data_IF_300760768317
#
_entry.id   IF_300760768317
#
_cell.length_a   1.000
_cell.length_b   1.000
_cell.length_c   1.000
_cell.angle_alpha   90.00
_cell.angle_beta   90.00
_cell.angle_gamma   90.00
#
_symmetry.space_group_name_H-M   'P 1'
#
loop_
_entity.id
_entity.type
_entity.pdbx_description
1 polymer ?
#
# COMPACT_ATOMS: atom_id res chain seq x y z
N UNK A 1 13.89 -6.88 -10.63
CA UNK A 1 12.64 -6.43 -10.58
C UNK A 1 11.12 -6.21 -11.55
N UNK A 2 10.23 -6.25 -11.80
CA UNK A 2 9.70 -5.67 -12.54
C UNK A 2 8.86 -4.57 -11.91
N UNK A 3 8.44 -3.53 -12.30
CA UNK A 3 8.15 -2.13 -11.79
C UNK A 3 6.92 -2.60 -11.66
N UNK A 4 6.60 -2.73 -10.23
CA UNK A 4 5.42 -2.84 -9.41
C UNK A 4 4.80 -2.13 -9.72
N UNK A 5 3.79 -2.40 -10.89
CA UNK A 5 2.58 -1.16 -10.93
C UNK A 5 1.42 -1.04 -10.07
N UNK A 6 1.73 -0.14 -8.41
CA UNK A 6 0.66 -0.18 -7.70
C UNK A 6 -0.65 0.20 -8.12
N UNK A 7 -1.66 -0.04 -8.03
CA UNK A 7 -3.51 0.38 -8.15
C UNK A 7 -4.07 0.59 -6.75
N UNK A 8 -4.31 1.59 -7.42
CA UNK A 8 -5.08 2.47 -6.24
C UNK A 8 -6.74 2.97 -6.74
N UNK A 9 -7.84 2.37 -6.14
CA UNK A 9 -9.09 3.20 -6.38
C UNK A 9 -9.31 3.63 -5.41
N UNK A 10 -10.30 5.02 -5.56
CA UNK A 10 -10.51 6.10 -4.99
C UNK A 10 -11.50 6.88 -5.42
N UNK A 11 -12.64 7.43 -4.92
CA UNK A 11 -13.49 8.21 -5.81
C UNK A 11 -12.99 9.75 -6.15
N UNK A 12 -13.40 10.18 -7.49
CA UNK A 12 -12.55 11.48 -8.03
C UNK A 12 -12.89 12.89 -7.24
N UNK A 13 -13.99 12.50 -6.88
CA UNK A 13 -15.27 13.55 -6.47
C UNK A 13 -15.99 12.93 -5.22
N UNK A 14 -16.10 13.99 -3.80
CA UNK A 14 -16.67 13.31 -2.74
C UNK A 14 -17.10 14.63 -2.13
N UNK A 15 -18.16 14.91 -1.22
CA UNK A 15 -18.76 15.85 -0.78
C UNK A 15 -17.84 15.91 0.60
N UNK A 16 -17.10 17.46 0.88
CA UNK A 16 -17.16 17.96 2.18
C UNK A 16 -17.45 17.28 3.56
N UNK A 17 -16.81 16.36 4.36
CA UNK A 17 -16.99 15.46 5.62
C UNK A 17 -17.80 13.72 4.91
N UNK A 18 -17.90 13.50 3.68
CA UNK A 18 -18.09 11.96 2.96
C UNK A 18 -16.84 11.37 3.33
N UNK A 19 -17.36 9.95 4.27
CA UNK A 19 -16.95 9.12 4.29
C UNK A 19 -16.38 8.31 2.86
N UNK A 20 -14.89 7.98 2.65
CA UNK A 20 -15.20 7.43 1.00
C UNK A 20 -14.18 6.29 1.93
N UNK A 21 -14.17 5.36 0.63
CA UNK A 21 -13.62 3.91 0.41
C UNK A 21 -12.37 4.07 -0.46
N UNK A 22 -11.17 3.82 0.19
CA UNK A 22 -9.58 3.58 -0.23
C UNK A 22 -9.50 2.32 -0.34
N UNK A 23 -9.08 1.84 -1.71
CA UNK A 23 -8.35 0.49 -1.74
C UNK A 23 -7.09 0.59 -3.08
N UNK A 24 -6.40 -0.36 -1.85
CA UNK A 24 -4.96 -0.31 -3.03
C UNK A 24 -4.75 -1.94 -3.11
N UNK A 25 -3.87 -2.26 -4.38
CA UNK A 25 -3.12 -3.56 -4.09
C UNK A 25 -1.58 -3.09 -5.08
N UNK A 26 -0.66 -3.46 -4.66
CA UNK A 26 0.62 -3.70 -4.99
C UNK A 26 0.97 -4.74 -5.60
N UNK A 27 1.47 -5.32 -6.51
CA UNK A 27 2.11 -6.45 -7.12
C UNK A 27 3.39 -6.74 -6.70
N UNK A 28 3.74 -7.96 -5.41
CA UNK A 28 4.78 -8.08 -4.48
C UNK A 28 4.65 -9.81 -4.48
N UNK A 29 5.47 -10.22 -4.21
CA UNK A 29 5.68 -11.74 -4.26
C UNK A 29 5.85 -12.15 -2.62
N UNK A 30 5.75 -11.27 -1.37
CA UNK A 30 5.39 -11.48 -0.46
C UNK A 30 6.26 -12.29 0.53
N UNK A 31 7.26 -12.63 0.39
CA UNK A 31 8.30 -14.33 0.60
C UNK A 31 8.69 -13.96 2.12
N UNK A 32 7.60 -14.56 2.46
CA UNK A 32 7.25 -14.40 4.35
C UNK A 32 8.79 -15.33 4.99
N UNK A 33 9.97 -15.57 4.68
CA UNK A 33 10.93 -16.32 5.14
C UNK A 33 10.57 -17.70 5.61
N UNK A 34 9.19 -18.44 5.36
CA UNK A 34 8.87 -19.68 5.73
C UNK A 34 9.39 -21.06 4.80
N UNK A 35 9.31 -20.38 3.24
CA UNK A 35 9.50 -21.29 2.62
C UNK A 35 11.32 -21.61 2.04
N UNK A 36 10.79 -23.30 1.90
CA UNK A 36 12.50 -24.00 1.64
C UNK A 36 12.66 -23.76 0.77
N UNK A 37 14.15 -23.50 -0.47
CA UNK A 37 14.63 -23.89 -1.57
C UNK A 37 14.38 -25.63 -1.80
N UNK A 38 13.90 -25.75 -3.04
CA UNK A 38 13.59 -26.91 -3.03
C UNK A 38 15.15 -27.94 -3.22
N UNK A 39 16.42 -27.18 -4.08
CA UNK A 39 17.65 -27.30 -4.34
C UNK A 39 18.33 -27.50 -3.32
N UNK A 40 18.50 -26.62 -2.28
CA UNK A 40 19.34 -26.62 -1.35
C UNK A 40 18.96 -27.37 -0.22
N UNK A 41 17.46 -26.66 0.47
CA UNK A 41 16.66 -27.22 1.48
C UNK A 41 16.55 -25.81 2.05
N UNK A 42 17.42 -24.64 2.47
CA UNK A 42 17.69 -23.78 2.65
C UNK A 42 16.05 -22.68 3.07
N UNK A 43 15.90 -22.34 3.87
CA UNK A 43 14.95 -21.24 4.11
C UNK A 43 15.48 -20.13 3.27
N UNK A 44 14.21 -19.89 2.43
CA UNK A 44 14.55 -18.33 1.78
C UNK A 44 14.50 -17.11 2.31
N UNK A 45 15.15 -16.28 1.91
CA UNK A 45 15.12 -15.06 3.38
C UNK A 45 13.40 -14.56 2.80
N UNK A 46 13.52 -13.57 3.86
CA UNK A 46 11.98 -13.03 3.84
C UNK A 46 12.29 -11.53 3.60
N UNK A 47 11.35 -11.56 2.12
CA UNK A 47 11.07 -10.02 1.47
C UNK A 47 9.56 -9.91 1.52
N UNK A 48 9.59 -9.07 2.30
CA UNK A 48 7.74 -8.49 2.07
C UNK A 48 7.97 -6.98 2.25
N UNK A 49 6.65 -6.52 2.02
CA UNK A 49 6.53 -5.17 1.84
C UNK A 49 6.11 -4.65 3.54
N UNK A 50 6.93 -4.24 4.44
CA UNK A 50 6.94 -3.98 5.49
C UNK A 50 6.06 -2.57 5.89
N UNK A 51 5.95 -1.54 4.95
CA UNK A 51 5.21 -0.99 5.60
C UNK A 51 4.33 0.16 4.55
N UNK A 52 3.29 0.21 4.98
CA UNK A 52 2.30 1.18 4.27
C UNK A 52 2.23 2.47 4.78
N UNK A 53 1.78 3.83 3.74
CA UNK A 53 1.93 4.97 4.38
C UNK A 53 0.81 5.38 3.62
N UNK A 54 -0.69 6.20 4.27
CA UNK A 54 -1.40 7.12 2.95
C UNK A 54 -1.55 8.67 3.52
N UNK A 55 -1.15 9.53 3.39
CA UNK A 55 -1.26 10.78 3.10
C UNK A 55 -2.58 11.31 2.76
N UNK A 56 -2.47 12.80 3.26
CA UNK A 56 -4.21 13.00 2.79
C UNK A 56 -3.17 14.62 2.81
N UNK A 57 -2.90 15.59 1.53
CA UNK A 57 -2.77 17.02 1.92
C UNK A 57 -1.46 17.19 2.59
N UNK A 58 -0.46 15.96 2.43
CA UNK A 58 0.68 15.96 3.45
C UNK A 58 0.28 15.50 4.98
N UNK A 59 -0.63 15.21 5.59
CA UNK A 59 -1.12 14.98 6.70
C UNK A 59 -1.37 13.13 6.45
N UNK A 60 -0.77 12.60 7.68
CA UNK A 60 -0.99 10.81 7.46
C UNK A 60 -2.10 11.05 7.96
N UNK A 61 -2.81 9.91 7.15
CA UNK A 61 -4.57 9.31 7.10
C UNK A 61 -3.89 7.86 8.14
N UNK A 62 -3.41 7.38 7.67
CA UNK A 62 -3.37 6.22 8.11
C UNK A 62 -1.66 5.69 7.98
N UNK A 63 -1.15 4.56 9.16
CA UNK A 63 -0.31 4.14 8.56
C UNK A 63 -0.18 2.60 9.46
N UNK A 64 0.51 1.79 8.29
CA UNK A 64 0.39 -0.12 8.42
C UNK A 64 1.68 -0.75 8.78
N UNK A 65 1.68 -1.46 9.79
CA UNK A 65 2.92 -2.45 9.37
C UNK A 65 2.60 -3.73 9.19
N UNK A 66 3.72 -4.05 8.04
CA UNK A 66 2.66 -5.90 7.30
C UNK A 66 3.81 -6.88 7.77
N UNK A 67 3.44 -7.92 8.07
CA UNK A 67 4.29 -8.91 8.44
C UNK A 67 4.49 -10.10 7.90
N UNK A 68 5.23 -11.37 7.60
CA UNK A 68 5.07 -12.27 7.11
C UNK A 68 4.06 -13.07 6.49
N UNK A 69 2.66 -12.74 7.31
CA UNK A 69 1.43 -13.90 6.83
C UNK A 69 0.30 -12.82 6.08
N UNK A 70 0.50 -11.34 5.50
CA UNK A 70 -0.15 -10.74 4.19
C UNK A 70 0.40 -11.32 3.14
N UNK A 71 -0.75 -11.75 2.38
CA UNK A 71 -0.59 -12.53 1.28
C UNK A 71 0.02 -11.78 -0.28
N UNK A 72 0.55 -12.73 -0.99
CA UNK A 72 1.02 -11.95 -2.03
C UNK A 72 0.13 -10.86 -2.80
N UNK A 73 0.62 -9.85 -3.45
CA UNK A 73 -0.05 -9.00 -4.14
C UNK A 73 -1.15 -8.30 -3.15
N UNK A 74 -0.70 -8.06 -1.87
CA UNK A 74 -0.82 -7.05 -1.09
C UNK A 74 -1.96 -5.97 -1.19
N UNK A 75 -3.39 -6.18 -0.44
CA UNK A 75 -4.44 -5.72 -0.76
C UNK A 75 -4.78 -4.91 0.26
N UNK A 76 -5.06 -4.05 0.85
CA UNK A 76 -5.46 -2.78 1.38
C UNK A 76 -7.20 -1.96 1.60
N UNK A 77 -8.25 -1.83 2.00
CA UNK A 77 -9.18 -1.07 2.12
C UNK A 77 -9.23 -0.69 3.67
N UNK A 78 -9.36 0.75 3.38
CA UNK A 78 -9.89 1.90 4.66
C UNK A 78 -10.60 2.98 4.71
N UNK A 79 -11.31 3.66 4.72
CA UNK A 79 -11.79 5.09 5.06
C UNK A 79 -10.92 5.94 5.17
N UNK A 80 -11.48 7.29 4.43
CA UNK A 80 -11.28 8.25 4.71
C UNK A 80 -11.93 9.43 4.68
N UNK A 81 -12.36 10.01 5.97
CA UNK A 81 -13.34 11.50 5.93
C UNK A 81 -12.34 12.44 5.16
N UNK A 82 -13.46 12.96 4.22
CA UNK A 82 -13.18 14.28 3.08
C UNK A 82 -12.92 15.43 3.74
N UNK A 83 -12.03 16.05 3.50
CA UNK A 83 -11.97 17.73 4.01
C UNK A 83 -11.42 18.67 2.93
N UNK A 84 -10.47 18.58 2.73
CA UNK A 84 -10.83 19.84 1.11
C UNK A 84 -9.95 19.29 -0.15
N UNK A 85 -10.30 19.60 -0.85
CA UNK A 85 -9.99 19.03 -2.61
C UNK A 85 -7.95 19.14 -2.16
N UNK A 86 -7.62 17.85 -3.02
CA UNK A 86 -5.94 17.90 -3.07
C UNK A 86 -5.33 16.50 -3.37
N UNK A 87 -4.37 15.92 -2.69
CA UNK A 87 -3.97 14.84 -3.08
C UNK A 87 -3.96 13.85 -2.17
N UNK A 88 -4.35 12.48 -2.42
CA UNK A 88 -4.27 11.16 -1.55
C UNK A 88 -2.45 10.77 -2.07
N UNK A 89 -1.66 10.73 -1.29
CA UNK A 89 -0.14 9.97 -1.34
C UNK A 89 0.06 8.89 -0.40
N UNK A 90 0.28 7.50 -1.15
CA UNK A 90 0.41 6.14 -0.94
C UNK A 90 2.00 5.49 -1.05
N UNK A 91 2.35 5.33 -0.30
CA UNK A 91 3.86 4.67 0.33
C UNK A 91 3.47 3.64 0.61
N UNK A 92 4.69 2.55 0.02
CA UNK A 92 5.15 1.45 -0.05
C UNK A 92 6.34 1.18 0.45
N UNK A 93 6.78 0.46 1.45
CA UNK A 93 8.28 -0.14 1.96
C UNK A 93 8.25 -1.36 2.11
N UNK A 94 9.76 -1.89 0.99
CA UNK A 94 9.89 -3.26 1.27
C UNK A 94 11.20 -3.90 2.42
N UNK A 95 11.45 -4.90 2.54
CA UNK A 95 12.42 -4.84 3.21
C UNK A 95 13.95 -4.72 2.75
N UNK A 96 13.92 -4.58 1.13
CA UNK A 96 15.22 -3.98 1.01
C UNK A 96 15.26 -2.40 0.88
N UNK A 97 14.64 -1.57 1.59
CA UNK A 97 14.08 -0.50 1.99
C UNK A 97 13.57 0.12 0.12
N UNK A 98 13.54 -0.57 -0.67
CA UNK A 98 12.80 -0.14 -1.92
C UNK A 98 11.24 0.43 -1.90
N UNK A 99 11.21 1.94 -2.32
CA UNK A 99 9.92 2.55 -2.20
C UNK A 99 9.36 2.67 -3.25
N UNK A 100 7.75 2.28 -3.57
CA UNK A 100 6.84 2.78 -4.74
C UNK A 100 6.22 3.54 -3.81
N UNK A 101 5.56 5.06 -4.82
CA UNK A 101 4.80 5.71 -4.57
C UNK A 101 3.89 5.64 -4.92
N UNK A 102 2.70 6.45 -5.22
CA UNK A 102 1.63 6.59 -6.07
C UNK A 102 0.31 7.66 -5.43
N UNK A 103 0.14 8.56 -6.31
CA UNK A 103 -0.73 10.12 -6.34
C UNK A 103 -2.43 9.43 -6.91
N UNK A 104 -2.95 10.03 -5.81
CA UNK A 104 -4.22 10.38 -6.30
C UNK A 104 -5.02 11.60 -6.17
N UNK A 105 -5.63 12.36 -7.16
CA UNK A 105 -6.29 13.54 -7.19
C UNK A 105 -7.77 13.37 -6.84
N UNK A 106 -7.82 14.05 -5.33
CA UNK A 106 -9.01 14.49 -4.85
C UNK A 106 -9.84 15.32 -4.83
N UNK A 107 -11.07 15.26 -5.81
CA UNK A 107 -12.24 17.17 -5.29
C UNK A 107 -13.17 16.48 -4.16
N UNK A 108 -12.86 17.91 -3.60
CA UNK A 108 -14.20 17.99 -2.82
C UNK A 108 -14.58 19.08 -2.97
N UNK A 109 -16.37 18.66 -2.91
CA UNK A 109 -17.62 20.10 -3.41
C UNK A 109 -18.19 20.16 -1.76
#
# INVERSE_FOLDING_TARGET
MAKAKARVKAPKKVKQGEIFEVKTLIPHKMESGQRKDKKTGEKIPRMIINKFVCTYNGKEVISSSWEGAVSANPYLSFFIKADKSGTLDFTWTDDSGAVVQKSAKLSVS
#
